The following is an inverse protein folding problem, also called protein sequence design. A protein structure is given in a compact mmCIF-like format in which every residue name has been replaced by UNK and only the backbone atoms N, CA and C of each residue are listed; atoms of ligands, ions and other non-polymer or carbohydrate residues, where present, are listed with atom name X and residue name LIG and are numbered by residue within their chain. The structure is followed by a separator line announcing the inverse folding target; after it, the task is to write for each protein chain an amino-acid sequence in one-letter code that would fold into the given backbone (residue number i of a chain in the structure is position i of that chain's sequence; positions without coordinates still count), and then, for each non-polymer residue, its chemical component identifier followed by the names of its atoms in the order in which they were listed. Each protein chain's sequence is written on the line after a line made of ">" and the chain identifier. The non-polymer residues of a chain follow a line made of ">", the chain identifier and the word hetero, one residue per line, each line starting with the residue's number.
data_IF_236135554081
#
_entry.id   IF_236135554081
#
_cell.length_a   1.000
_cell.length_b   1.000
_cell.length_c   1.000
_cell.angle_alpha   90.00
_cell.angle_beta   90.00
_cell.angle_gamma   90.00
#
_symmetry.space_group_name_H-M   'P 1'
#
loop_
_entity.id
_entity.type
_entity.pdbx_description
1 polymer ?
#
# COMPACT_ATOMS: atom_id res chain seq x y z
N UNK A 1 36.53 12.31 -12.13
CA UNK A 1 35.90 13.06 -11.34
C UNK A 1 35.85 12.49 -9.99
N UNK A 2 36.69 13.14 -9.11
CA UNK A 2 36.61 12.10 -7.60
C UNK A 2 35.83 12.63 -6.88
N UNK A 3 34.30 11.87 -6.26
CA UNK A 3 33.58 12.05 -5.69
C UNK A 3 34.31 12.41 -4.37
N UNK A 4 34.03 13.18 -3.74
CA UNK A 4 33.88 13.91 -2.77
C UNK A 4 34.06 13.31 -1.22
N UNK A 5 34.90 12.63 -0.24
CA UNK A 5 34.40 11.64 0.63
C UNK A 5 33.38 12.24 1.47
N UNK A 6 32.45 11.55 1.62
CA UNK A 6 31.36 11.66 2.93
C UNK A 6 31.56 11.67 4.00
N UNK A 7 31.52 13.18 4.76
CA UNK A 7 31.70 12.92 6.06
C UNK A 7 30.90 12.93 7.07
N UNK A 8 30.73 12.38 8.10
CA UNK A 8 29.76 11.82 9.18
C UNK A 8 30.03 12.92 9.96
N UNK A 9 28.79 13.68 10.43
CA UNK A 9 29.22 15.30 10.92
C UNK A 9 28.41 14.51 12.22
N UNK A 10 29.15 14.27 13.50
CA UNK A 10 28.37 14.50 14.77
C UNK A 10 27.13 12.72 14.49
N UNK A 11 26.95 12.72 16.11
CA UNK A 11 25.64 11.49 16.19
C UNK A 11 24.42 11.86 15.54
N UNK A 12 24.49 12.19 13.73
CA UNK A 12 23.06 12.00 13.48
C UNK A 12 22.00 11.30 13.69
N UNK A 13 20.99 11.70 14.32
CA UNK A 13 19.48 10.70 14.37
C UNK A 13 19.05 10.66 13.25
N UNK A 14 18.12 9.77 12.88
CA UNK A 14 17.75 9.43 11.98
C UNK A 14 16.36 9.20 12.19
N UNK A 15 15.32 10.04 11.54
CA UNK A 15 14.02 10.44 12.21
C UNK A 15 13.29 8.75 12.12
N UNK A 16 13.54 8.69 10.67
CA UNK A 16 12.89 7.38 10.02
C UNK A 16 13.19 6.29 11.33
N UNK A 17 14.13 5.86 11.61
CA UNK A 17 14.79 5.06 12.53
C UNK A 17 14.55 4.96 13.89
N UNK A 18 14.22 5.94 14.33
CA UNK A 18 13.59 6.42 15.48
C UNK A 18 12.38 6.41 15.84
N UNK A 19 11.49 6.72 15.13
CA UNK A 19 9.98 6.73 14.85
C UNK A 19 9.71 5.20 14.70
N UNK A 20 10.22 4.65 13.65
CA UNK A 20 9.98 2.96 13.76
C UNK A 20 10.26 2.09 14.80
N UNK A 21 11.44 2.35 15.32
CA UNK A 21 11.60 2.23 16.47
C UNK A 21 10.86 2.31 17.96
N UNK A 22 9.94 3.48 17.53
CA UNK A 22 8.86 3.47 18.93
C UNK A 22 7.64 2.86 18.89
N UNK A 23 7.39 2.70 16.89
CA UNK A 23 6.29 1.71 16.93
C UNK A 23 5.68 1.06 17.24
N UNK A 24 6.97 0.32 16.62
CA UNK A 24 7.48 -1.37 16.49
C UNK A 24 7.87 -2.10 18.22
N UNK A 25 7.69 -3.18 18.08
CA UNK A 25 7.82 -4.29 19.15
C UNK A 25 9.22 -4.29 19.08
N UNK A 26 10.05 -4.58 20.13
CA UNK A 26 11.65 -4.59 19.98
C UNK A 26 12.28 -3.58 19.08
N UNK A 27 11.81 -2.34 19.11
CA UNK A 27 12.53 -1.75 17.38
C UNK A 27 12.43 -2.09 16.57
N UNK A 28 11.71 -3.15 16.25
CA UNK A 28 11.47 -3.86 14.91
C UNK A 28 12.62 -4.42 14.44
N UNK A 29 13.75 -4.94 15.32
CA UNK A 29 15.06 -5.20 15.30
C UNK A 29 16.45 -5.16 14.42
N UNK A 30 15.87 -3.32 14.26
CA UNK A 30 16.36 -2.74 13.28
C UNK A 30 17.99 -2.57 13.23
N UNK A 31 18.23 -2.80 14.75
CA UNK A 31 19.85 -2.43 15.24
C UNK A 31 20.83 -3.91 14.78
N UNK A 32 19.76 -4.66 14.71
CA UNK A 32 20.34 -6.69 14.70
C UNK A 32 20.57 -6.61 13.35
N UNK A 33 20.64 -5.53 12.06
CA UNK A 33 21.39 -6.12 10.62
C UNK A 33 22.47 -6.64 10.55
N UNK A 34 22.49 -7.46 9.90
CA UNK A 34 23.89 -8.34 9.53
C UNK A 34 24.67 -8.13 8.34
N UNK A 35 24.04 -7.29 7.94
CA UNK A 35 24.21 -6.51 6.27
C UNK A 35 24.43 -7.78 5.38
N UNK A 36 24.14 -8.63 5.59
CA UNK A 36 24.14 -9.97 4.94
C UNK A 36 23.52 -9.86 3.44
N UNK A 37 22.67 -9.49 3.19
CA UNK A 37 22.03 -8.85 2.01
C UNK A 37 21.09 -9.94 1.16
N UNK A 38 20.59 -10.78 2.36
CA UNK A 38 19.33 -11.60 1.94
C UNK A 38 17.89 -10.57 1.76
N UNK A 39 17.82 -9.38 2.21
CA UNK A 39 16.82 -8.09 1.79
C UNK A 39 16.66 -8.34 0.47
N UNK A 40 18.14 -7.55 -0.25
CA UNK A 40 18.61 -7.45 -1.72
C UNK A 40 18.82 -7.94 -2.49
N UNK A 41 18.60 -9.55 -2.42
CA UNK A 41 18.35 -10.57 -3.15
C UNK A 41 17.24 -10.64 -3.78
N UNK A 42 15.93 -10.60 -2.70
CA UNK A 42 14.95 -11.09 -3.30
C UNK A 42 14.19 -9.74 -3.33
N UNK A 43 14.37 -8.74 -3.32
CA UNK A 43 13.38 -7.27 -4.21
C UNK A 43 13.71 -7.28 -5.56
N UNK A 44 12.36 -6.66 -6.22
CA UNK A 44 12.26 -6.90 -7.00
C UNK A 44 12.75 -5.11 -7.80
N UNK A 45 12.49 -4.55 -7.06
CA UNK A 45 13.39 -3.14 -6.71
C UNK A 45 14.65 -2.70 -6.25
N UNK A 46 15.22 -4.17 -6.35
CA UNK A 46 16.93 -3.96 -5.91
C UNK A 46 17.41 -3.39 -7.28
N UNK A 47 18.80 -2.29 -7.27
CA UNK A 47 19.36 -2.16 -8.67
C UNK A 47 18.93 -0.46 -8.99
N UNK A 48 17.14 -0.47 -9.08
CA UNK A 48 16.85 0.99 -9.59
C UNK A 48 17.24 2.48 -8.74
N UNK A 49 18.22 2.90 -9.48
CA UNK A 49 18.62 4.12 -9.06
C UNK A 49 19.88 3.95 -7.93
N UNK A 50 20.52 2.61 -8.05
CA UNK A 50 21.49 2.07 -7.76
C UNK A 50 21.15 2.20 -5.74
N UNK A 51 20.16 1.65 -5.60
CA UNK A 51 19.54 1.53 -4.35
C UNK A 51 18.71 0.05 -3.90
N UNK A 52 19.14 -0.13 -3.09
CA UNK A 52 18.37 -1.55 -2.29
C UNK A 52 17.94 -1.32 -0.95
N UNK A 53 17.20 -2.93 -0.46
CA UNK A 53 16.61 -2.32 1.02
C UNK A 53 18.32 -2.35 1.80
N UNK A 54 18.89 -2.96 1.78
CA UNK A 54 20.14 -3.20 2.41
C UNK A 54 21.23 -1.89 2.51
N UNK A 55 20.98 -1.40 1.43
CA UNK A 55 21.82 0.36 1.33
C UNK A 55 20.78 1.27 2.37
N UNK A 56 19.52 0.95 1.74
CA UNK A 56 18.50 1.75 2.46
C UNK A 56 18.66 1.77 4.04
N UNK A 57 18.15 0.61 4.46
CA UNK A 57 18.57 0.19 5.92
C UNK A 57 19.52 0.88 6.33
N UNK A 58 20.93 0.59 5.50
CA UNK A 58 22.40 1.38 5.82
C UNK A 58 22.39 2.89 6.77
N UNK A 59 21.44 3.21 5.11
CA UNK A 59 21.56 4.62 5.65
C UNK A 59 21.01 5.35 6.58
N UNK A 60 19.81 4.68 6.83
CA UNK A 60 18.73 5.08 7.96
C UNK A 60 19.61 4.73 9.21
N UNK A 61 20.28 3.43 9.41
CA UNK A 61 21.53 3.52 10.42
C UNK A 61 22.25 4.59 10.97
N UNK A 62 22.88 5.24 9.64
CA UNK A 62 24.07 6.28 9.34
C UNK A 62 23.34 7.41 9.73
N UNK A 63 22.06 7.67 9.90
CA UNK A 63 20.63 8.83 9.80
C UNK A 63 20.77 9.78 8.64
N UNK A 64 21.26 9.28 7.50
CA UNK A 64 21.55 9.77 5.93
C UNK A 64 19.66 10.00 5.64
N UNK A 65 19.17 10.88 6.02
CA UNK A 65 17.55 10.82 6.06
C UNK A 65 17.41 11.73 4.74
N UNK A 66 18.56 12.83 4.69
CA UNK A 66 18.61 13.74 3.24
C UNK A 66 18.40 12.46 1.97
N UNK A 67 19.77 11.96 2.34
CA UNK A 67 19.90 11.00 1.19
C UNK A 67 19.05 10.08 0.60
N UNK A 68 18.09 9.74 1.36
CA UNK A 68 16.84 8.62 1.52
C UNK A 68 16.03 9.32 1.12
N UNK A 69 16.09 10.82 1.21
CA UNK A 69 14.38 11.43 0.82
C UNK A 69 14.53 12.23 -0.57
N UNK A 70 16.12 12.01 -1.01
CA UNK A 70 16.33 12.15 -2.36
C UNK A 70 16.24 11.51 -3.44
N UNK A 71 16.10 9.99 -3.03
CA UNK A 71 16.04 9.03 -3.78
C UNK A 71 14.26 8.33 -3.84
N UNK A 72 13.80 8.48 -5.33
CA UNK A 72 12.60 7.77 -5.90
C UNK A 72 12.41 6.09 -5.33
N UNK A 73 13.62 5.41 -5.43
CA UNK A 73 13.22 4.36 -4.58
C UNK A 73 12.57 4.00 -3.61
N UNK A 74 12.43 4.70 -2.36
CA UNK A 74 11.37 4.43 -1.75
C UNK A 74 9.58 4.78 -2.07
N UNK A 75 9.38 5.63 -3.57
CA UNK A 75 7.99 4.72 -3.80
C UNK A 75 8.18 3.78 -4.99
N UNK A 76 9.30 2.79 -5.42
CA UNK A 76 9.01 1.73 -6.15
C UNK A 76 8.69 0.94 -5.18
N UNK A 77 8.93 0.74 -3.48
CA UNK A 77 8.68 -0.71 -3.31
C UNK A 77 7.73 -0.46 -2.88
N UNK A 78 6.66 -1.37 -3.13
CA UNK A 78 5.35 -2.27 -3.40
C UNK A 78 4.99 -2.91 -2.05
N UNK A 79 5.81 -2.60 -1.04
CA UNK A 79 5.54 -2.92 0.56
C UNK A 79 5.19 -4.50 0.41
N UNK A 80 5.47 -5.53 -0.32
CA UNK A 80 5.45 -6.50 -0.47
C UNK A 80 5.95 -7.64 0.92
N UNK A 81 6.52 -7.06 1.49
CA UNK A 81 7.30 -8.13 2.85
C UNK A 81 7.96 -8.62 2.54
N UNK A 82 8.57 -9.25 1.76
CA UNK A 82 9.93 -10.05 0.97
C UNK A 82 10.68 -10.08 1.95
N UNK A 83 11.40 -9.01 2.16
CA UNK A 83 12.39 -8.49 2.73
C UNK A 83 12.70 -9.00 4.19
N UNK A 84 11.70 -8.84 4.77
CA UNK A 84 10.90 -9.55 6.18
C UNK A 84 11.22 -10.73 5.92
N UNK A 85 10.90 -11.48 5.06
CA UNK A 85 10.71 -13.06 5.06
C UNK A 85 11.84 -13.43 5.13
N UNK A 86 12.70 -13.45 4.07
CA UNK A 86 14.40 -13.09 3.82
C UNK A 86 15.45 -13.14 4.98
N UNK A 87 14.75 -12.20 5.60
CA UNK A 87 15.52 -11.75 6.42
C UNK A 87 15.89 -12.63 8.09
N UNK A 88 17.19 -13.25 8.41
CA UNK A 88 17.31 -14.12 9.37
C UNK A 88 16.53 -13.22 10.51
N UNK A 89 16.90 -12.06 10.68
CA UNK A 89 16.88 -11.17 12.06
C UNK A 89 15.46 -10.50 11.55
N UNK A 90 14.32 -10.73 10.43
CA UNK A 90 13.27 -10.13 10.77
C UNK A 90 13.12 -8.72 11.32
N UNK A 91 13.98 -8.02 9.96
CA UNK A 91 14.07 -6.58 10.36
C UNK A 91 12.78 -6.10 9.37
N UNK A 92 11.86 -4.81 9.73
CA UNK A 92 10.68 -4.64 9.20
C UNK A 92 11.28 -3.31 8.44
N UNK A 93 12.07 -3.63 6.72
CA UNK A 93 12.10 -2.52 6.44
C UNK A 93 10.89 -1.97 5.79
N UNK A 94 9.52 -2.34 4.99
CA UNK A 94 8.85 -1.73 4.76
C UNK A 94 8.24 -0.62 5.44
N UNK A 95 8.40 -1.00 7.11
CA UNK A 95 7.66 0.24 7.76
C UNK A 95 8.79 0.94 7.96
N UNK A 96 9.79 0.91 7.86
CA UNK A 96 11.04 2.22 7.59
C UNK A 96 10.60 3.04 6.12
N UNK A 97 10.32 2.63 4.73
CA UNK A 97 9.95 3.01 3.74
C UNK A 97 8.29 3.68 4.13
N UNK A 98 7.44 3.28 5.19
CA UNK A 98 6.49 3.75 5.02
C UNK A 98 6.62 5.34 5.51
N UNK A 99 7.44 5.30 6.63
CA UNK A 99 7.88 6.14 7.62
C UNK A 99 8.63 7.44 6.94
N UNK A 100 9.13 6.78 5.47
CA UNK A 100 10.16 7.96 4.66
C UNK A 100 9.02 8.57 3.62
N UNK A 101 8.01 7.65 3.34
CA UNK A 101 6.76 8.02 2.92
C UNK A 101 6.47 9.17 3.28
N UNK A 102 5.95 8.88 4.83
CA UNK A 102 5.22 10.41 5.53
C UNK A 102 6.13 10.96 5.79
N UNK A 103 6.95 11.03 5.57
CA UNK A 103 7.77 12.24 5.99
C UNK A 103 8.21 12.81 4.74
N UNK A 104 8.24 12.26 3.79
CA UNK A 104 8.30 13.46 2.43
C UNK A 104 7.48 14.54 2.35
N UNK A 105 8.22 15.60 1.82
CA UNK A 105 7.53 17.11 1.48
C UNK A 105 6.30 16.28 0.44
N UNK A 106 5.08 17.40 1.17
CA UNK A 106 3.78 16.78 -0.18
C UNK A 106 4.19 17.22 -0.96
N UNK A 107 4.78 18.86 -1.76
CA UNK A 107 4.78 19.14 -3.19
C UNK A 107 6.12 18.36 -3.88
N UNK A 108 6.88 17.38 -3.17
CA UNK A 108 7.85 16.66 -3.77
C UNK A 108 7.61 15.22 -4.03
N UNK A 109 6.64 14.86 -3.53
CA UNK A 109 5.93 13.76 -3.71
C UNK A 109 5.60 13.06 -5.14
N UNK A 110 5.37 11.85 -5.35
CA UNK A 110 5.51 11.59 -7.16
C UNK A 110 3.54 12.20 -7.33
N UNK A 111 3.27 12.91 -8.43
CA UNK A 111 2.11 13.54 -8.86
C UNK A 111 1.27 12.60 -8.87
N UNK A 112 1.32 11.08 -9.91
CA UNK A 112 0.15 10.22 -10.01
C UNK A 112 -0.16 9.71 -7.68
N UNK A 113 0.52 9.76 -7.18
CA UNK A 113 0.10 9.42 -5.71
C UNK A 113 -0.27 10.56 -5.18
N UNK A 114 -0.38 11.41 -5.13
CA UNK A 114 -0.57 12.97 -4.88
C UNK A 114 -1.92 13.21 -5.60
N UNK A 115 -1.88 12.65 -7.05
CA UNK A 115 -3.52 13.12 -7.93
C UNK A 115 -4.32 11.73 -7.05
N UNK A 116 -4.44 10.61 -7.17
CA UNK A 116 -5.02 9.59 -6.58
C UNK A 116 -5.43 9.79 -4.87
N UNK A 117 -4.83 10.83 -4.15
CA UNK A 117 -5.01 10.94 -2.74
C UNK A 117 -5.51 12.18 -2.93
N UNK A 118 -5.34 13.41 -3.81
CA UNK A 118 -6.24 14.42 -4.04
C UNK A 118 -7.73 14.31 -4.24
N UNK A 119 -7.61 12.88 -4.90
CA UNK A 119 -9.30 12.50 -5.52
C UNK A 119 -9.86 11.97 -4.51
N UNK A 120 -9.21 11.02 -3.89
CA UNK A 120 -9.94 10.37 -2.64
C UNK A 120 -10.26 11.22 -1.69
N UNK A 121 -9.95 12.39 -1.80
CA UNK A 121 -10.00 13.53 -0.40
C UNK A 121 -11.02 14.38 -0.96
N UNK A 122 -11.43 14.30 -2.18
CA UNK A 122 -12.67 15.17 -2.94
C UNK A 122 -14.18 14.99 -1.58
N UNK A 123 -14.82 16.41 -1.91
CA UNK A 123 -15.99 15.86 -0.84
C UNK A 123 -16.71 15.62 -1.92
N UNK A 124 -16.65 15.24 -3.29
CA UNK A 124 -17.73 14.49 -4.33
C UNK A 124 -17.43 13.10 -4.16
N UNK A 125 -16.23 12.51 -3.95
CA UNK A 125 -15.44 11.52 -3.82
C UNK A 125 -15.13 10.91 -2.53
N UNK A 126 -15.33 9.68 -2.25
CA UNK A 126 -14.29 9.11 -1.64
C UNK A 126 -13.10 8.11 -1.93
N UNK A 127 -13.66 7.56 -3.49
CA UNK A 127 -12.73 6.44 -3.90
C UNK A 127 -11.61 7.32 -4.84
N UNK A 128 -10.30 6.65 -4.78
CA UNK A 128 -8.97 7.43 -5.10
C UNK A 128 -9.05 6.92 -6.83
N UNK A 129 -10.53 6.07 -7.26
CA UNK A 129 -10.68 6.16 -8.57
C UNK A 129 -11.57 7.46 -9.52
N UNK A 130 -11.80 8.21 -8.50
CA UNK A 130 -13.15 9.40 -8.55
C UNK A 130 -14.18 8.89 -8.66
N UNK A 131 -14.53 7.82 -8.04
CA UNK A 131 -16.43 7.21 -8.36
C UNK A 131 -17.01 7.88 -6.94
N UNK A 132 -18.18 8.73 -7.17
CA UNK A 132 -18.96 8.80 -6.25
C UNK A 132 -19.63 7.83 -5.43
N UNK A 133 -20.29 8.14 -4.03
CA UNK A 133 -21.38 6.49 -4.05
C UNK A 133 -22.36 6.46 -4.54
N UNK A 134 -22.95 7.26 -5.16
CA UNK A 134 -23.73 7.40 -6.34
C UNK A 134 -23.54 6.35 -7.92
N UNK A 135 -22.25 6.81 -8.21
CA UNK A 135 -21.87 6.03 -9.49
C UNK A 135 -21.77 4.89 -9.00
N UNK A 136 -21.04 4.19 -7.80
CA UNK A 136 -20.90 2.52 -7.31
C UNK A 136 -22.26 2.37 -7.08
N UNK A 137 -23.23 2.95 -6.40
CA UNK A 137 -24.68 2.50 -6.48
C UNK A 137 -25.01 2.05 -7.72
N UNK A 138 -25.19 3.00 -8.73
CA UNK A 138 -25.29 2.82 -9.96
C UNK A 138 -25.14 1.42 -10.49
N UNK A 139 -23.46 1.55 -10.80
CA UNK A 139 -22.70 0.15 -10.93
C UNK A 139 -23.27 -1.10 -10.45
N UNK A 140 -23.50 -0.86 -9.29
CA UNK A 140 -24.19 -2.37 -8.98
C UNK A 140 -25.51 -2.95 -8.91
N UNK A 141 -26.44 -1.58 -9.45
CA UNK A 141 -27.20 -1.91 -9.31
C UNK A 141 -27.44 -2.60 -10.98
N UNK A 142 -26.90 -1.66 -11.84
CA UNK A 142 -26.82 -2.18 -13.32
C UNK A 142 -26.08 -3.41 -13.20
N UNK A 143 -24.90 -3.92 -13.00
CA UNK A 143 -24.44 -5.06 -13.22
C UNK A 143 -25.31 -6.20 -12.30
N UNK A 144 -25.72 -6.29 -11.75
CA UNK A 144 -26.77 -6.92 -11.17
C UNK A 144 -27.56 -7.25 -11.92
N UNK A 145 -28.66 -6.07 -12.61
CA UNK A 145 -29.34 -6.47 -12.87
C UNK A 145 -29.53 -6.56 -14.75
N UNK A 146 -28.13 -6.75 -15.29
CA UNK A 146 -28.13 -7.33 -16.58
C UNK A 146 -27.38 -8.97 -16.11
N UNK A 147 -26.90 -9.01 -15.15
CA UNK A 147 -26.48 -10.84 -14.76
C UNK A 147 -27.85 -11.56 -14.69
N UNK A 148 -28.62 -10.99 -13.68
CA UNK A 148 -30.28 -11.46 -13.82
C UNK A 148 -30.70 -12.11 -14.48
N UNK A 149 -31.07 -11.06 -15.81
CA UNK A 149 -31.39 -11.05 -16.88
C UNK A 149 -31.00 -12.14 -17.68
N UNK A 150 -29.69 -12.17 -17.77
CA UNK A 150 -28.77 -12.93 -18.41
C UNK A 150 -28.76 -14.51 -17.99
N UNK A 151 -29.02 -14.87 -16.28
CA UNK A 151 -28.67 -15.81 -15.59
C UNK A 151 -30.25 -16.09 -14.72
N UNK A 152 -31.38 -16.65 -15.26
CA UNK A 152 -32.47 -16.70 -14.54
C UNK A 152 -32.10 -17.26 -13.05
N UNK A 153 -31.56 -17.94 -12.80
CA UNK A 153 -30.84 -18.78 -11.83
C UNK A 153 -30.51 -17.70 -10.29
N UNK A 154 -30.39 -16.57 -10.67
CA UNK A 154 -29.89 -15.73 -9.51
C UNK A 154 -30.70 -14.83 -9.74
N UNK A 155 -31.98 -14.73 -10.50
CA UNK A 155 -32.64 -13.88 -10.54
C UNK A 155 -33.39 -13.20 -8.80
N UNK A 156 -32.87 -13.66 -7.33
CA UNK A 156 -33.11 -13.33 -6.11
C UNK A 156 -31.39 -12.81 -5.59
N UNK A 157 -30.57 -12.89 -6.10
CA UNK A 157 -29.26 -12.20 -6.05
C UNK A 157 -29.42 -10.94 -5.57
N UNK A 158 -28.55 -10.79 -4.42
CA UNK A 158 -28.82 -9.33 -3.65
C UNK A 158 -27.47 -8.72 -3.66
N UNK A 159 -27.06 -7.75 -4.13
CA UNK A 159 -25.91 -6.94 -3.74
C UNK A 159 -26.28 -5.42 -2.99
N UNK A 160 -26.60 -6.17 -1.50
CA UNK A 160 -26.99 -5.14 -0.46
C UNK A 160 -25.43 -3.58 -0.11
N UNK A 161 -26.11 -2.63 -0.03
CA UNK A 161 -24.64 -1.54 -0.06
C UNK A 161 -25.19 -0.78 1.39
N UNK A 162 -24.61 -0.69 2.30
CA UNK A 162 -24.61 -0.50 3.79
C UNK A 162 -25.54 -1.10 4.39
N UNK A 163 -25.89 -2.09 4.51
CA UNK A 163 -26.72 -2.83 5.03
C UNK A 163 -26.42 -3.01 6.78
N UNK A 164 -26.79 -2.32 7.53
CA UNK A 164 -26.74 -2.57 8.95
C UNK A 164 -26.64 -3.41 9.83
N UNK A 165 -25.65 -4.29 10.49
CA UNK A 165 -26.24 -5.44 11.35
C UNK A 165 -25.76 -6.51 10.24
N UNK A 166 -25.05 -6.33 9.04
CA UNK A 166 -24.84 -7.59 8.82
C UNK A 166 -23.57 -8.38 9.06
N UNK A 167 -23.58 -9.93 8.99
CA UNK A 167 -22.64 -10.40 9.26
C UNK A 167 -21.16 -10.69 9.07
N UNK A 168 -21.26 -10.39 7.81
CA UNK A 168 -20.09 -10.27 6.82
C UNK A 168 -19.94 -8.73 6.15
N UNK A 169 -18.86 -7.65 6.34
CA UNK A 169 -18.53 -6.57 5.35
C UNK A 169 -17.45 -7.07 4.14
N UNK A 170 -17.81 -6.84 2.83
CA UNK A 170 -17.56 -7.12 1.65
C UNK A 170 -17.21 -5.80 1.33
N UNK A 171 -15.38 -5.55 1.53
CA UNK A 171 -14.39 -4.15 1.03
C UNK A 171 -14.61 -4.80 -0.24
N UNK A 172 -14.52 -4.07 -1.59
CA UNK A 172 -14.60 -4.26 -2.75
C UNK A 172 -13.32 -3.19 -3.28
N UNK A 173 -12.63 -3.69 -4.26
CA UNK A 173 -11.35 -2.87 -4.57
C UNK A 173 -12.22 -1.53 -5.69
N UNK A 174 -11.55 -0.27 -5.08
CA UNK A 174 -12.02 1.05 -5.80
C UNK A 174 -12.05 0.94 -7.27
N UNK A 175 -11.23 -0.16 -8.01
CA UNK A 175 -10.81 0.07 -9.34
C UNK A 175 -12.14 -0.50 -9.54
N UNK A 176 -12.47 -1.97 -9.67
CA UNK A 176 -13.41 -3.04 -10.23
C UNK A 176 -14.99 -1.80 -10.59
N UNK A 177 -15.59 -1.32 -9.52
CA UNK A 177 -16.61 -0.57 -9.98
C UNK A 177 -16.44 0.17 -11.25
N UNK A 178 -15.07 0.93 -11.70
CA UNK A 178 -14.75 1.75 -12.55
C UNK A 178 -14.33 1.45 -13.89
N UNK A 179 -13.65 0.36 -13.80
CA UNK A 179 -12.57 -0.05 -15.17
C UNK A 179 -13.09 -1.46 -15.23
N UNK A 180 -13.78 -2.59 -14.32
CA UNK A 180 -13.97 -3.68 -14.17
C UNK A 180 -14.71 -4.01 -13.89
N UNK A 181 -16.45 -3.61 -13.92
CA UNK A 181 -17.52 -3.90 -13.33
C UNK A 181 -17.68 -5.40 -12.94
N UNK A 182 -17.46 -6.86 -14.05
CA UNK A 182 -18.41 -7.93 -13.74
C UNK A 182 -17.09 -8.55 -12.86
N UNK A 183 -16.41 -7.98 -12.40
CA UNK A 183 -14.70 -8.71 -11.48
C UNK A 183 -16.10 -8.77 -9.46
N UNK A 184 -17.26 -7.76 -9.89
CA UNK A 184 -18.00 -7.61 -8.51
C UNK A 184 -18.40 -9.00 -8.49
N UNK A 185 -18.75 -9.53 -9.54
CA UNK A 185 -20.07 -10.72 -9.17
C UNK A 185 -19.51 -12.10 -8.74
N UNK A 186 -18.31 -12.11 -9.05
CA UNK A 186 -18.02 -13.57 -8.05
C UNK A 186 -17.92 -13.76 -6.96
N UNK A 187 -17.87 -12.63 -6.18
CA UNK A 187 -18.03 -12.75 -4.84
C UNK A 187 -19.66 -12.82 -4.49
N UNK A 188 -20.16 -11.61 -5.27
CA UNK A 188 -21.53 -11.83 -4.65
C UNK A 188 -22.28 -13.32 -4.73
N UNK A 189 -21.69 -13.85 -5.63
CA UNK A 189 -22.53 -15.24 -5.95
C UNK A 189 -21.99 -16.00 -5.26
N UNK A 190 -20.70 -15.83 -4.79
CA UNK A 190 -20.54 -17.37 -3.61
C UNK A 190 -21.13 -16.81 -2.40
N UNK A 191 -21.70 -15.55 -2.13
CA UNK A 191 -22.00 -14.95 -0.63
C UNK A 191 -23.59 -15.55 -0.91
N UNK A 192 -24.52 -15.24 -2.45
CA UNK A 192 -25.85 -15.54 -2.04
C UNK A 192 -25.74 -17.21 -2.19
N UNK A 193 -24.79 -17.73 -2.87
CA UNK A 193 -25.28 -19.51 -2.63
C UNK A 193 -24.87 -19.60 -1.68
N UNK A 194 -23.88 -18.63 -0.58
CA UNK A 194 -23.70 -19.55 0.62
C UNK A 194 -25.11 -19.29 2.05
N UNK A 195 -25.73 -18.79 1.72
CA UNK A 195 -26.84 -17.93 1.75
C UNK A 195 -26.15 -16.87 3.24
N UNK A 196 -25.07 -16.21 2.96
CA UNK A 196 -24.28 -15.58 3.38
C UNK A 196 -25.18 -14.32 4.35
N UNK A 197 -25.22 -13.31 5.15
CA UNK A 197 -25.51 -12.43 5.38
C UNK A 197 -24.56 -11.18 5.51
N UNK A 198 -24.36 -10.03 4.60
CA UNK A 198 -23.51 -9.22 4.07
C UNK A 198 -23.90 -7.48 3.51
N UNK A 199 -23.31 -7.05 3.49
CA UNK A 199 -23.03 -5.56 3.15
C UNK A 199 -21.92 -5.48 2.56
#
# INVERSE_FOLDING_TARGET
>A
MGEEPFRLEGKTKSIFLDKVKEILPDGGNLNLCLTCGACSSGCPATGLEGMDPRKFLRMAALGMDKEILSTNWVWMCSMCQRCIYVCPMKIDIPQLVYNARASWPREERPKGILGSCDMALRNDSTSAMGATPEDFQFVVEDVLEEYQEAQPEFAEMQAPIDKGGAEFFLNQNSREPVTEPDELLPLWKILHLAGADWT
#
